data_IF_349075029279
#
_entry.id   IF_349075029279
#
_cell.length_a   1.000
_cell.length_b   1.000
_cell.length_c   1.000
_cell.angle_alpha   90.00
_cell.angle_beta   90.00
_cell.angle_gamma   90.00
#
_symmetry.space_group_name_H-M   'P 1'
#
loop_
_entity.id
_entity.type
_entity.pdbx_description
1 polymer ?
#
# COMPACT_ATOMS: atom_id res chain seq x y z
N UNK A 1 -10.84 -15.21 16.66
CA UNK A 1 -9.74 -14.84 15.68
C UNK A 1 -10.40 -13.40 15.18
N UNK A 2 -9.99 -12.12 15.70
CA UNK A 2 -10.47 -10.64 14.69
C UNK A 2 -9.26 -9.84 14.85
N UNK A 3 -8.37 -10.08 15.58
CA UNK A 3 -6.87 -9.42 15.89
C UNK A 3 -6.14 -9.33 14.76
N UNK A 4 -6.17 -9.26 13.39
CA UNK A 4 -5.20 -8.64 12.80
C UNK A 4 -5.59 -7.38 11.53
N UNK A 5 -6.65 -6.86 11.89
CA UNK A 5 -7.17 -5.59 10.66
C UNK A 5 -6.41 -4.45 11.36
N UNK A 6 -5.67 -4.03 12.37
CA UNK A 6 -5.13 -3.26 13.48
C UNK A 6 -4.14 -2.20 12.22
N UNK A 7 -3.36 -2.54 11.34
CA UNK A 7 -2.47 -1.54 10.52
C UNK A 7 -2.97 -0.96 8.98
N UNK A 8 -4.50 -1.70 8.57
CA UNK A 8 -4.87 -0.92 7.47
C UNK A 8 -6.15 0.34 7.71
N UNK A 9 -6.69 0.22 9.26
CA UNK A 9 -7.91 1.09 9.72
C UNK A 9 -6.91 2.48 9.26
N UNK A 10 -5.59 2.98 9.84
CA UNK A 10 -5.76 4.15 10.09
C UNK A 10 -5.09 4.94 8.86
N UNK A 11 -4.90 4.20 8.27
CA UNK A 11 -4.74 5.39 6.46
C UNK A 11 -6.19 5.84 6.26
N UNK A 12 -7.58 5.54 6.51
CA UNK A 12 -8.93 6.00 5.74
C UNK A 12 -9.26 6.72 6.60
N UNK A 13 -8.34 7.78 7.92
CA UNK A 13 -8.56 8.45 8.78
C UNK A 13 -8.47 10.46 8.06
N UNK A 14 -7.16 10.21 7.29
CA UNK A 14 -7.07 11.62 6.91
C UNK A 14 -7.54 12.87 5.80
N UNK A 15 -8.56 11.52 5.15
CA UNK A 15 -9.33 12.04 4.07
C UNK A 15 -10.75 13.02 4.45
N UNK A 16 -10.42 14.29 4.79
CA UNK A 16 -11.74 15.34 4.55
C UNK A 16 -11.60 16.54 5.19
N UNK A 17 -10.59 18.12 5.04
CA UNK A 17 -11.66 18.65 4.76
C UNK A 17 -10.73 20.02 4.10
N UNK A 18 -11.31 21.35 3.87
CA UNK A 18 -10.70 22.12 3.12
C UNK A 18 -11.40 23.66 3.96
N UNK A 19 -10.34 24.61 3.98
CA UNK A 19 -10.90 26.24 4.54
C UNK A 19 -9.99 26.53 5.46
N UNK A 20 -8.70 27.57 5.51
CA UNK A 20 -8.58 28.43 6.06
C UNK A 20 -8.50 28.21 7.91
N UNK A 21 -6.77 28.14 7.96
CA UNK A 21 -6.33 27.99 9.65
C UNK A 21 -6.45 28.12 10.83
N UNK A 22 -7.82 28.50 11.08
CA UNK A 22 -8.22 28.55 12.46
C UNK A 22 -9.69 27.70 12.54
N UNK A 23 -10.47 28.12 11.70
CA UNK A 23 -11.59 27.60 11.61
C UNK A 23 -11.45 25.97 10.78
N UNK A 24 -10.63 26.25 9.84
CA UNK A 24 -10.31 25.07 9.03
C UNK A 24 -10.35 23.76 10.37
N UNK A 25 -9.10 24.09 11.05
CA UNK A 25 -8.69 23.06 12.19
C UNK A 25 -9.90 22.81 12.72
N UNK A 26 -11.18 23.28 13.22
CA UNK A 26 -11.97 22.92 13.94
C UNK A 26 -13.09 22.03 13.10
N UNK A 27 -13.40 22.64 11.62
CA UNK A 27 -13.85 21.43 10.94
C UNK A 27 -13.48 20.71 9.97
N UNK A 28 -11.83 20.51 9.76
CA UNK A 28 -11.18 19.22 9.44
C UNK A 28 -11.11 18.35 10.79
N UNK A 29 -10.97 18.71 12.28
CA UNK A 29 -11.27 17.94 13.25
C UNK A 29 -12.63 17.03 13.74
N UNK A 30 -13.74 17.70 12.98
CA UNK A 30 -14.66 16.79 13.01
C UNK A 30 -14.74 16.28 12.30
N UNK A 31 -14.50 16.03 10.94
CA UNK A 31 -14.50 15.43 9.44
C UNK A 31 -13.74 14.25 10.09
N UNK A 32 -12.14 14.47 10.30
CA UNK A 32 -11.17 13.47 10.92
C UNK A 32 -11.85 12.77 11.91
N UNK A 33 -12.46 12.80 13.15
CA UNK A 33 -13.49 12.76 14.49
C UNK A 33 -14.34 11.69 14.11
N UNK A 34 -15.65 12.11 12.54
CA UNK A 34 -16.29 11.14 12.18
C UNK A 34 -15.44 10.08 11.76
N UNK A 35 -14.42 10.36 11.19
CA UNK A 35 -14.60 9.24 10.37
C UNK A 35 -13.38 8.37 11.12
N UNK A 36 -12.56 8.73 12.19
CA UNK A 36 -12.06 7.67 13.34
C UNK A 36 -13.67 7.08 14.72
N UNK A 37 -14.65 8.09 14.06
CA UNK A 37 -15.48 7.41 14.87
C UNK A 37 -16.40 5.77 14.28
N UNK A 38 -16.20 5.97 12.74
CA UNK A 38 -16.87 5.16 11.72
C UNK A 38 -15.71 4.15 12.13
N UNK A 39 -14.85 4.29 12.20
CA UNK A 39 -13.42 3.36 11.91
C UNK A 39 -13.57 2.60 12.91
N UNK A 40 -13.64 3.46 14.10
CA UNK A 40 -13.88 2.58 15.71
C UNK A 40 -14.69 1.73 15.67
N UNK A 41 -16.28 1.95 15.26
CA UNK A 41 -17.16 1.37 15.05
C UNK A 41 -17.05 -0.08 14.49
N UNK A 42 -16.40 -0.30 13.02
CA UNK A 42 -16.11 -1.29 12.36
C UNK A 42 -14.95 -2.25 12.61
N UNK A 43 -14.12 -1.79 13.48
CA UNK A 43 -12.57 -2.68 13.59
C UNK A 43 -12.29 -3.18 14.97
N UNK A 44 -13.30 -2.88 16.19
CA UNK A 44 -13.27 -2.81 16.88
C UNK A 44 -11.81 -2.52 18.26
N UNK A 45 -10.98 -1.54 17.51
CA UNK A 45 -10.18 -0.45 17.87
C UNK A 45 -10.59 0.95 18.81
N UNK A 46 -10.06 2.09 19.36
CA UNK A 46 -10.44 2.92 19.56
C UNK A 46 -9.42 3.95 19.16
N UNK A 47 -9.43 4.83 18.21
CA UNK A 47 -8.02 5.87 17.93
C UNK A 47 -8.05 7.31 18.47
N UNK A 48 -6.94 7.51 19.33
CA UNK A 48 -7.08 9.22 19.85
C UNK A 48 -5.47 9.67 19.26
N UNK A 49 -5.68 10.89 19.16
CA UNK A 49 -4.46 11.49 18.82
C UNK A 49 -4.47 13.06 19.62
N UNK A 50 -3.18 13.72 19.96
CA UNK A 50 -2.54 14.58 20.94
C UNK A 50 -2.84 15.75 19.82
N UNK A 51 -2.43 15.85 18.66
CA UNK A 51 -2.94 16.88 18.03
C UNK A 51 -3.46 17.02 16.35
N UNK A 52 -3.80 18.25 15.99
CA UNK A 52 -4.35 18.36 14.31
C UNK A 52 -4.30 19.26 13.94
N UNK A 53 -3.19 19.63 12.94
CA UNK A 53 -2.94 20.44 12.30
C UNK A 53 -3.19 20.53 10.78
N UNK A 54 -3.37 21.79 10.24
CA UNK A 54 -3.71 21.97 8.73
C UNK A 54 -3.02 23.13 7.91
N UNK A 55 -2.43 23.11 6.73
CA UNK A 55 -1.58 23.82 6.07
C UNK A 55 -2.68 24.41 4.34
N UNK A 56 -2.94 25.80 3.92
CA UNK A 56 -3.59 25.91 3.29
C UNK A 56 -2.41 26.03 2.26
N UNK A 57 -1.26 26.29 2.47
CA UNK A 57 -0.02 26.10 1.56
C UNK A 57 0.36 25.43 0.60
N UNK A 58 -0.02 23.93 0.81
CA UNK A 58 0.32 22.49 0.87
C UNK A 58 -1.05 22.04 0.83
N UNK A 59 -2.32 22.42 0.92
CA UNK A 59 -3.55 21.86 1.15
C UNK A 59 -3.47 20.68 2.19
N UNK A 60 -2.44 20.60 3.17
CA UNK A 60 -2.61 19.71 3.85
C UNK A 60 -3.11 19.36 5.52
N UNK A 61 -3.01 18.09 5.77
CA UNK A 61 -3.54 17.90 7.27
C UNK A 61 -3.03 16.80 7.84
N UNK A 62 -2.31 17.43 9.05
CA UNK A 62 -1.26 16.57 9.86
C UNK A 62 -1.88 16.14 11.21
N UNK A 63 -1.82 14.98 11.72
CA UNK A 63 -2.50 14.22 13.17
C UNK A 63 -1.41 13.74 13.75
N UNK A 64 -1.28 14.37 14.83
CA UNK A 64 0.49 13.92 15.47
C UNK A 64 -0.04 13.13 16.88
N UNK A 65 0.67 12.14 17.59
CA UNK A 65 0.78 12.01 18.62
C UNK A 65 -0.48 10.60 18.76
N UNK A 66 -0.44 10.22 17.48
CA UNK A 66 -1.82 8.66 17.87
C UNK A 66 -1.32 7.94 18.48
N UNK A 67 -2.69 7.29 19.24
CA UNK A 67 -2.61 5.96 19.91
C UNK A 67 -3.69 5.36 19.47
N UNK A 68 -3.30 4.05 19.60
CA UNK A 68 -4.73 2.99 18.89
C UNK A 68 -4.79 1.88 20.29
N UNK A 69 -5.82 1.94 20.72
CA UNK A 69 -6.01 0.79 21.94
C UNK A 69 -7.20 0.53 21.59
N UNK A 70 -7.50 -1.28 22.32
CA UNK A 70 -8.78 -1.71 21.93
C UNK A 70 -9.87 -1.37 22.33
N UNK A 71 -11.26 -1.37 21.86
CA UNK A 71 -12.68 -1.16 22.95
C UNK A 71 -12.64 -2.23 23.58
N UNK A 72 -12.49 -3.00 23.69
CA UNK A 72 -12.20 -4.62 24.98
C UNK A 72 -11.56 -4.72 25.69
N UNK A 73 -10.78 -3.79 26.13
CA UNK A 73 -9.81 -3.41 27.28
C UNK A 73 -8.54 -1.90 26.78
N UNK A 74 -8.39 -1.31 28.14
CA UNK A 74 -7.73 0.48 28.00
C UNK A 74 -6.30 -0.71 27.78
N UNK A 75 -5.92 -1.51 27.23
CA UNK A 75 -4.38 -1.54 26.54
C UNK A 75 -4.62 -0.76 25.21
N UNK A 76 -3.32 -0.21 25.23
CA UNK A 76 -2.88 0.90 24.24
C UNK A 76 -2.04 -0.70 22.92
N UNK A 77 -2.58 -0.41 21.54
CA UNK A 77 -2.12 -1.33 20.74
C UNK A 77 -0.53 -1.19 20.29
N UNK A 78 -0.77 0.20 19.66
CA UNK A 78 0.17 0.37 18.96
C UNK A 78 0.32 2.50 18.98
N UNK A 79 1.10 3.04 18.35
CA UNK A 79 1.62 4.53 18.57
C UNK A 79 1.77 4.98 16.77
N UNK A 80 1.74 5.67 16.65
CA UNK A 80 1.65 6.10 15.31
C UNK A 80 1.96 7.80 15.98
N UNK A 81 3.95 8.15 15.62
CA UNK A 81 4.07 10.17 16.02
C UNK A 81 3.46 11.32 14.72
N UNK A 82 3.37 10.39 13.31
CA UNK A 82 2.40 11.41 12.62
C UNK A 82 1.89 10.53 11.61
N UNK A 83 0.53 11.50 10.98
CA UNK A 83 0.39 11.22 9.71
C UNK A 83 -0.36 12.06 8.90
N UNK A 84 0.60 12.41 7.98
CA UNK A 84 0.27 13.95 6.81
C UNK A 84 -0.41 13.55 5.72
N UNK A 85 -1.88 13.73 5.15
CA UNK A 85 -2.16 14.03 3.90
C UNK A 85 -1.79 15.19 3.69
N UNK A 86 -1.36 14.91 1.67
CA UNK A 86 -1.20 16.57 1.40
C UNK A 86 -2.24 16.62 -0.19
N UNK A 87 -2.54 17.76 -0.33
CA UNK A 87 -3.04 17.50 -1.98
C UNK A 87 -4.75 17.31 -1.82
N UNK A 88 -5.29 16.87 -0.69
CA UNK A 88 -6.18 16.50 -0.94
C UNK A 88 -7.52 17.22 -1.33
N UNK A 89 -8.45 17.07 -2.07
CA UNK A 89 -9.77 17.81 -2.51
C UNK A 89 -11.13 16.99 -2.42
N UNK A 90 -11.46 17.47 -1.86
CA UNK A 90 -13.13 16.77 -1.45
C UNK A 90 -14.02 15.85 -2.63
N UNK A 91 -14.30 17.60 -3.90
CA UNK A 91 -15.15 17.11 -4.67
C UNK A 91 -14.85 17.66 -5.90
N UNK A 92 -12.76 16.94 -6.08
CA UNK A 92 -12.51 17.19 -7.21
C UNK A 92 -11.13 16.17 -7.73
N UNK A 93 -10.26 15.92 -8.71
CA UNK A 93 -9.31 14.64 -8.58
C UNK A 93 -8.46 16.10 -8.52
N UNK A 94 -7.18 15.44 -7.65
CA UNK A 94 -6.40 16.64 -7.33
C UNK A 94 -4.94 16.46 -8.31
N UNK A 95 -4.11 17.10 -8.88
CA UNK A 95 -2.81 16.76 -9.60
C UNK A 95 -2.06 16.13 -9.03
N UNK A 96 -1.96 16.14 -7.29
CA UNK A 96 -1.21 15.45 -6.58
C UNK A 96 -1.99 15.05 -4.97
N UNK A 97 -1.87 13.88 -4.96
CA UNK A 97 -2.52 13.39 -3.32
C UNK A 97 -0.83 12.41 -2.80
N UNK A 98 -0.18 12.77 -1.65
CA UNK A 98 0.41 12.62 -0.63
C UNK A 98 0.00 11.63 0.97
N UNK A 99 0.20 11.22 0.88
CA UNK A 99 0.05 10.22 2.26
C UNK A 99 1.69 9.75 3.36
N UNK A 100 2.07 10.47 4.18
CA UNK A 100 2.94 9.89 5.05
C UNK A 100 2.30 9.71 6.11
N UNK A 101 3.06 8.21 7.05
CA UNK A 101 2.71 7.85 7.98
C UNK A 101 4.31 7.62 8.81
N UNK A 102 4.81 8.27 9.88
CA UNK A 102 5.73 8.14 10.27
C UNK A 102 6.28 7.19 11.90
N UNK A 103 7.01 6.42 11.89
CA UNK A 103 7.10 5.53 13.49
C UNK A 103 6.15 5.16 13.90
N UNK A 104 5.29 4.36 12.92
CA UNK A 104 4.20 3.59 13.24
C UNK A 104 4.98 2.18 14.68
N UNK A 105 4.39 2.29 15.73
CA UNK A 105 5.20 0.73 16.67
C UNK A 105 3.98 0.01 17.29
N UNK A 106 4.06 -1.24 17.14
CA UNK A 106 3.24 -1.84 18.42
C UNK A 106 3.79 -1.36 20.05
N UNK A 107 2.35 -1.96 20.71
CA UNK A 107 3.12 -1.25 21.53
C UNK A 107 3.79 -2.24 22.53
N UNK A 108 4.68 -2.16 23.87
CA UNK A 108 5.20 -3.14 24.33
C UNK A 108 4.34 -4.19 25.36
N UNK A 109 3.08 -3.98 25.42
CA UNK A 109 1.94 -4.65 25.90
C UNK A 109 1.35 -5.61 25.07
N UNK A 110 1.23 -5.00 23.79
CA UNK A 110 1.04 -5.90 22.77
C UNK A 110 1.75 -6.97 21.99
N UNK A 111 2.69 -6.91 22.19
CA UNK A 111 4.21 -7.49 21.82
C UNK A 111 4.27 -8.51 22.71
N UNK A 112 3.90 -8.31 23.87
CA UNK A 112 4.15 -9.79 24.89
C UNK A 112 2.96 -10.74 25.00
N UNK A 113 2.15 -10.30 23.97
CA UNK A 113 0.70 -11.33 23.61
C UNK A 113 0.66 -11.83 22.48
N UNK A 114 1.79 -11.47 21.09
CA UNK A 114 2.32 -12.21 20.36
C UNK A 114 2.52 -13.28 20.62
N UNK A 115 1.73 -14.60 19.64
CA UNK A 115 2.22 -16.05 19.77
C UNK A 115 3.73 -16.07 19.32
N UNK A 116 4.20 -16.95 20.24
CA UNK A 116 5.76 -17.38 19.85
C UNK A 116 6.05 -17.54 18.48
N UNK A 117 5.17 -17.76 17.46
CA UNK A 117 5.55 -18.08 15.81
C UNK A 117 5.94 -16.74 15.56
N UNK A 118 5.58 -15.47 15.76
CA UNK A 118 5.25 -14.38 15.45
C UNK A 118 7.35 -13.73 15.61
N UNK A 119 7.32 -13.02 14.53
CA UNK A 119 8.67 -12.85 14.16
C UNK A 119 8.71 -11.35 14.72
N UNK A 120 9.36 -11.90 15.87
CA UNK A 120 9.92 -10.55 17.40
C UNK A 120 10.36 -9.28 16.47
N UNK A 121 11.66 -9.76 15.21
CA UNK A 121 11.57 -8.41 14.86
C UNK A 121 11.23 -7.59 13.72
N UNK A 122 10.56 -8.15 13.03
CA UNK A 122 9.14 -7.30 12.10
C UNK A 122 8.46 -6.74 13.51
N UNK A 123 7.64 -7.35 14.56
CA UNK A 123 6.39 -6.93 15.48
C UNK A 123 6.79 -5.59 16.30
N UNK A 124 8.51 -5.73 16.28
CA UNK A 124 9.30 -4.80 17.27
C UNK A 124 9.59 -3.48 16.73
N UNK A 125 9.81 -3.32 15.59
CA UNK A 125 10.57 -2.53 14.13
C UNK A 125 9.21 -1.23 14.49
N UNK A 126 9.87 0.20 14.27
CA UNK A 126 9.43 1.14 13.58
C UNK A 126 8.94 0.73 12.04
N UNK A 127 7.62 1.60 11.84
CA UNK A 127 7.26 1.58 10.42
C UNK A 127 7.44 3.06 9.80
N UNK A 128 7.39 3.45 8.65
CA UNK A 128 7.11 4.25 7.84
C UNK A 128 6.73 4.09 6.88
N UNK A 129 5.57 4.95 5.93
CA UNK A 129 4.47 4.72 4.82
C UNK A 129 4.88 5.77 4.36
N UNK A 130 5.10 5.79 2.94
CA UNK A 130 4.78 7.24 2.15
C UNK A 130 4.46 6.88 0.79
N UNK A 131 3.45 7.45 0.38
CA UNK A 131 2.57 6.90 -0.69
C UNK A 131 2.10 8.10 -1.64
N UNK A 132 2.00 8.03 -3.04
CA UNK A 132 1.49 9.29 -3.85
C UNK A 132 0.82 8.86 -4.76
N UNK A 133 -0.08 9.43 -5.30
CA UNK A 133 -0.78 9.31 -6.81
C UNK A 133 -0.60 10.64 -7.12
N UNK A 134 0.01 11.16 -8.46
CA UNK A 134 0.53 12.30 -9.26
C UNK A 134 -0.85 11.74 -10.34
N UNK A 135 -1.89 12.95 -11.02
CA UNK A 135 -2.67 12.82 -11.82
C UNK A 135 -2.49 13.77 -12.79
N UNK A 136 -2.18 13.48 -13.91
CA UNK A 136 -2.56 14.63 -15.30
C UNK A 136 -3.65 14.25 -15.85
N UNK A 137 -4.17 15.50 -15.59
CA UNK A 137 -5.77 15.85 -16.32
C UNK A 137 -6.06 15.72 -17.61
N UNK A 138 -4.68 16.40 -18.39
CA UNK A 138 -5.02 17.01 -19.96
C UNK A 138 -4.81 15.51 -20.70
N UNK A 139 -3.52 14.29 -19.85
CA UNK A 139 -2.79 13.38 -20.54
C UNK A 139 -4.00 11.84 -20.17
N UNK A 140 -4.60 12.28 -18.90
CA UNK A 140 -5.51 11.05 -18.19
C UNK A 140 -4.66 9.85 -17.56
N UNK A 141 -2.93 10.29 -17.49
CA UNK A 141 -2.08 9.50 -16.92
C UNK A 141 -2.23 9.99 -15.41
N UNK A 142 -1.66 8.73 -15.11
CA UNK A 142 -1.43 8.89 -13.22
C UNK A 142 -0.32 7.85 -12.97
N UNK A 143 0.46 8.22 -12.06
CA UNK A 143 1.61 7.76 -11.42
C UNK A 143 1.43 7.54 -9.81
N UNK A 144 1.53 5.80 -8.95
CA UNK A 144 1.55 5.64 -7.60
C UNK A 144 2.82 5.21 -7.37
N UNK A 145 3.07 5.70 -6.66
CA UNK A 145 4.34 5.14 -5.81
C UNK A 145 3.67 5.16 -4.52
N UNK A 146 4.56 4.17 -3.82
CA UNK A 146 4.43 3.64 -2.34
C UNK A 146 5.82 3.02 -1.79
N UNK A 147 6.38 3.50 -0.89
CA UNK A 147 7.27 2.79 -0.30
C UNK A 147 7.00 2.78 1.11
N UNK A 148 7.09 1.53 1.97
CA UNK A 148 7.12 0.80 3.06
C UNK A 148 8.71 0.83 3.89
N UNK A 149 9.09 1.45 4.72
CA UNK A 149 10.17 1.43 5.28
C UNK A 149 9.99 0.64 7.16
N UNK A 150 10.62 -0.69 6.80
CA UNK A 150 10.56 -1.21 8.27
C UNK A 150 12.08 -1.12 9.07
N UNK A 151 12.20 -0.02 9.60
CA UNK A 151 13.48 0.77 10.46
C UNK A 151 14.36 -0.71 10.93
N UNK A 152 15.53 -0.29 9.85
CA UNK A 152 16.62 -1.36 10.36
C UNK A 152 16.88 -2.52 9.51
N UNK A 153 15.37 -2.79 9.06
CA UNK A 153 15.01 -4.00 8.90
C UNK A 153 15.13 -4.29 7.32
N UNK A 154 13.94 -3.60 6.71
CA UNK A 154 14.10 -3.36 5.19
C UNK A 154 13.28 -2.30 4.52
N UNK A 155 13.41 -1.98 3.13
CA UNK A 155 12.96 -0.95 2.62
C UNK A 155 11.91 -1.78 1.19
N UNK A 156 10.54 -1.61 1.46
CA UNK A 156 9.54 -2.34 -0.16
C UNK A 156 8.81 -0.98 -0.86
N UNK A 157 9.34 -0.59 -1.85
CA UNK A 157 8.57 0.05 -2.57
C UNK A 157 8.40 -0.58 -3.92
N UNK A 158 6.95 0.04 -4.11
CA UNK A 158 6.10 -0.55 -5.86
C UNK A 158 5.39 0.76 -6.04
N UNK A 159 5.76 1.31 -7.60
CA UNK A 159 5.38 2.02 -8.36
C UNK A 159 4.62 1.15 -9.33
N UNK A 160 3.55 2.15 -9.87
CA UNK A 160 2.44 1.57 -10.54
C UNK A 160 2.11 2.86 -11.83
N UNK A 161 2.77 3.24 -13.04
CA UNK A 161 2.35 3.92 -13.90
C UNK A 161 1.02 3.25 -14.73
N UNK A 162 -0.32 4.29 -15.30
CA UNK A 162 -0.96 4.38 -15.36
C UNK A 162 -1.52 5.37 -16.61
N UNK A 163 -1.81 5.04 -18.12
CA UNK A 163 -2.15 5.71 -18.73
C UNK A 163 -3.77 5.36 -19.22
N UNK A 164 -4.59 6.69 -19.66
CA UNK A 164 -6.38 7.02 -19.42
C UNK A 164 -6.81 5.76 -18.03
N UNK A 165 -6.20 7.28 -17.31
CA UNK A 165 -6.87 6.66 -15.61
C UNK A 165 -8.10 7.75 -15.05
N UNK A 166 -8.32 8.33 -15.74
CA UNK A 166 -9.59 9.73 -15.89
C UNK A 166 -10.70 8.94 -15.58
N UNK A 167 -11.06 7.83 -16.35
CA UNK A 167 -12.42 6.86 -15.82
C UNK A 167 -11.90 6.36 -14.72
N UNK A 168 -10.97 6.01 -14.28
CA UNK A 168 -11.08 5.62 -13.00
C UNK A 168 -11.05 6.70 -11.79
N UNK A 169 -10.13 7.63 -12.43
CA UNK A 169 -10.26 8.97 -11.03
C UNK A 169 -11.74 9.54 -10.93
N UNK A 170 -12.88 9.33 -12.09
CA UNK A 170 -14.00 10.15 -11.88
C UNK A 170 -14.63 8.63 -10.87
N UNK A 171 -14.40 7.55 -11.58
CA UNK A 171 -15.52 6.55 -10.89
C UNK A 171 -15.24 6.83 -9.32
N UNK A 172 -14.02 6.66 -8.71
CA UNK A 172 -13.70 6.93 -7.35
C UNK A 172 -13.89 8.28 -6.55
N UNK A 173 -13.92 9.56 -7.39
CA UNK A 173 -14.85 10.37 -6.99
C UNK A 173 -16.12 10.30 -7.08
N UNK A 174 -17.14 9.48 -7.66
CA UNK A 174 -18.24 9.69 -7.84
C UNK A 174 -18.67 8.78 -6.57
N UNK A 175 -17.80 7.61 -6.10
CA UNK A 175 -18.12 6.55 -4.73
C UNK A 175 -17.87 7.42 -3.37
N UNK A 176 -16.69 8.67 -3.79
CA UNK A 176 -16.63 8.98 -2.45
C UNK A 176 -18.09 10.23 -2.42
N UNK A 177 -17.93 10.84 -3.27
CA UNK A 177 -19.37 11.85 -3.16
C UNK A 177 -20.27 10.80 -2.94
N UNK A 178 -20.97 9.74 -3.42
CA UNK A 178 -22.11 9.04 -3.04
C UNK A 178 -22.12 8.60 -2.07
N UNK A 179 -20.62 8.24 -1.03
CA UNK A 179 -20.71 7.75 0.14
C UNK A 179 -20.88 8.76 1.38
N UNK A 180 -20.40 10.13 0.72
CA UNK A 180 -21.11 11.23 1.50
C UNK A 180 -22.36 11.93 1.72
N UNK A 181 -23.08 11.66 0.52
CA UNK A 181 -24.09 12.10 0.47
C UNK A 181 -25.16 10.78 1.47
N UNK A 182 -24.29 9.96 1.46
CA UNK A 182 -25.55 8.41 2.50
C UNK A 182 -25.05 9.02 4.05
N UNK A 183 -24.44 10.17 4.46
CA UNK A 183 -23.81 10.55 5.59
C UNK A 183 -23.02 9.20 5.85
N UNK A 184 -22.08 8.29 5.64
CA UNK A 184 -21.59 6.78 6.10
C UNK A 184 -22.33 5.77 6.04
N UNK A 185 -23.77 5.86 5.78
CA UNK A 185 -24.36 4.59 5.83
C UNK A 185 -24.05 3.79 4.82
N UNK A 186 -24.15 2.62 5.32
CA UNK A 186 -23.53 1.69 4.55
C UNK A 186 -24.05 1.17 3.64
N UNK A 187 -23.64 1.16 2.53
CA UNK A 187 -24.03 1.03 0.60
C UNK A 187 -25.23 -0.29 0.58
N UNK A 188 -26.30 0.19 -0.15
CA UNK A 188 -26.59 -1.53 -0.28
C UNK A 188 -26.17 -2.37 -1.04
N UNK A 189 -26.51 -3.38 -1.21
CA UNK A 189 -26.08 -4.63 -2.46
C UNK A 189 -26.62 -4.16 -3.76
N UNK A 190 -27.62 -3.41 -3.89
CA UNK A 190 -27.86 -2.67 -5.40
C UNK A 190 -26.78 -1.72 -5.63
N UNK A 191 -26.41 -0.33 -4.37
CA UNK A 191 -25.58 0.82 -4.82
C UNK A 191 -24.03 -0.38 -4.88
N UNK A 192 -23.54 -1.18 -3.90
CA UNK A 192 -22.56 -1.84 -3.89
C UNK A 192 -22.26 -2.65 -5.26
N UNK A 193 -23.09 -3.31 -5.97
CA UNK A 193 -23.19 -4.09 -7.34
C UNK A 193 -23.03 -2.99 -8.41
N UNK A 194 -23.60 -1.43 -8.42
CA UNK A 194 -23.40 -0.69 -9.27
C UNK A 194 -22.15 0.40 -9.39
N UNK A 195 -21.43 0.21 -7.88
CA UNK A 195 -20.07 1.05 -8.04
C UNK A 195 -18.92 0.04 -8.02
N UNK A 196 -18.94 -1.33 -8.11
CA UNK A 196 -18.11 -2.50 -8.33
C UNK A 196 -18.18 -2.30 -10.07
N UNK A 197 -19.61 -2.23 -10.40
CA UNK A 197 -19.71 -2.12 -12.16
C UNK A 197 -19.15 -0.92 -12.58
N UNK A 198 -19.00 0.12 -12.01
CA UNK A 198 -18.30 1.28 -12.57
C UNK A 198 -17.16 1.52 -12.73
N UNK A 199 -16.28 0.46 -11.02
CA UNK A 199 -15.22 0.38 -11.44
C UNK A 199 -14.46 -0.49 -12.07
N UNK A 200 -15.26 -1.38 -11.97
CA UNK A 200 -14.89 -3.02 -13.71
C UNK A 200 -15.11 -2.31 -14.69
N UNK A 201 -15.95 -1.24 -15.43
CA UNK A 201 -16.08 -1.01 -16.27
C UNK A 201 -14.72 0.45 -16.21
N UNK A 202 -13.88 1.28 -15.71
CA UNK A 202 -12.85 1.87 -15.17
C UNK A 202 -11.48 1.29 -15.55
N UNK A 203 -11.39 0.02 -14.97
CA UNK A 203 -10.50 -0.78 -14.99
C UNK A 203 -10.31 -1.10 -16.58
N UNK A 204 -11.18 -1.51 -17.11
CA UNK A 204 -11.28 -1.99 -18.41
C UNK A 204 -10.39 -1.47 -19.32
N UNK A 205 -10.49 0.18 -19.36
CA UNK A 205 -10.10 1.20 -19.95
C UNK A 205 -8.73 1.19 -19.48
N UNK A 206 -8.31 0.61 -18.50
CA UNK A 206 -6.76 1.78 -18.14
C UNK A 206 -5.71 0.58 -19.57
N UNK A 207 -4.45 1.71 -19.23
CA UNK A 207 -3.57 1.02 -19.95
C UNK A 207 -2.60 1.24 -18.97
N UNK A 208 -1.67 0.41 -18.75
CA UNK A 208 -0.35 0.06 -17.70
C UNK A 208 0.51 0.81 -18.46
N UNK A 209 1.81 1.25 -18.13
CA UNK A 209 2.82 1.58 -18.50
C UNK A 209 4.02 1.22 -17.71
N UNK A 210 3.83 1.15 -16.64
CA UNK A 210 5.19 1.07 -15.86
C UNK A 210 4.72 -0.08 -14.51
N UNK A 211 5.57 -0.94 -13.84
CA UNK A 211 5.36 -1.50 -12.85
C UNK A 211 6.80 -1.63 -12.10
N UNK A 212 6.67 -0.95 -11.06
CA UNK A 212 8.00 -1.11 -10.64
C UNK A 212 8.09 -2.14 -8.64
N UNK A 213 8.91 -3.12 -8.21
CA UNK A 213 8.54 -3.39 -7.51
C UNK A 213 10.50 -3.91 -6.59
N UNK A 214 10.50 -2.98 -5.83
CA UNK A 214 12.01 -3.52 -5.18
C UNK A 214 11.84 -3.57 -3.72
N UNK A 215 12.66 -4.83 -2.69
CA UNK A 215 12.99 -5.09 -1.66
C UNK A 215 14.52 -4.61 -1.35
N UNK A 216 14.50 -3.81 -0.06
CA UNK A 216 16.17 -3.42 -0.05
C UNK A 216 16.53 -3.81 1.28
N UNK A 217 17.67 -4.44 1.43
CA UNK A 217 18.21 -4.83 3.23
C UNK A 217 18.61 -3.45 3.92
N UNK A 218 18.00 -2.57 4.70
CA UNK A 218 18.26 -1.78 5.42
C UNK A 218 19.03 -2.58 6.62
N UNK A 219 19.37 -3.67 7.19
CA UNK A 219 20.16 -4.02 8.29
C UNK A 219 19.85 -5.76 8.82
N UNK A 220 18.60 -6.11 8.97
CA UNK A 220 18.19 -7.02 9.46
C UNK A 220 17.25 -7.85 8.58
N UNK A 221 17.26 -7.51 6.88
CA UNK A 221 16.31 -8.55 6.26
C UNK A 221 16.55 -9.96 6.22
N UNK A 222 17.95 -10.46 6.41
CA UNK A 222 18.74 -11.65 6.38
C UNK A 222 17.89 -12.60 7.29
N UNK A 223 18.32 -11.92 8.74
CA UNK A 223 17.76 -12.60 9.80
C UNK A 223 16.19 -12.81 9.91
N UNK A 224 15.32 -12.08 9.24
CA UNK A 224 14.31 -11.36 9.23
C UNK A 224 13.84 -13.01 8.22
N UNK A 225 14.12 -13.01 7.69
CA UNK A 225 14.03 -14.26 6.50
C UNK A 225 14.58 -15.51 6.91
N UNK A 226 15.57 -15.47 7.47
CA UNK A 226 16.19 -16.72 8.53
C UNK A 226 15.21 -17.55 9.42
N UNK A 227 14.80 -16.38 10.10
CA UNK A 227 13.94 -16.43 11.14
C UNK A 227 12.27 -17.43 10.83
N UNK A 228 12.05 -16.35 9.44
CA UNK A 228 10.69 -17.05 8.70
C UNK A 228 11.26 -18.78 8.37
N UNK A 229 12.47 -18.88 7.44
CA UNK A 229 12.29 -20.20 7.15
C UNK A 229 12.68 -21.27 8.54
N UNK A 230 13.23 -21.01 9.77
CA UNK A 230 13.43 -21.86 10.62
C UNK A 230 11.79 -22.45 11.22
N UNK A 231 11.02 -21.01 11.12
CA UNK A 231 9.86 -21.38 11.72
C UNK A 231 9.09 -22.44 11.29
N UNK A 232 9.64 -22.19 9.69
CA UNK A 232 9.21 -23.65 8.81
C UNK A 232 9.86 -24.92 8.89
N UNK A 233 10.99 -24.85 9.56
CA UNK A 233 11.79 -25.91 9.55
C UNK A 233 12.70 -26.07 8.71
N UNK A 234 13.24 -25.01 7.83
CA UNK A 234 14.02 -24.92 6.72
C UNK A 234 15.09 -23.79 7.47
N UNK A 235 16.37 -24.27 6.31
CA UNK A 235 17.33 -23.81 6.22
C UNK A 235 17.44 -22.63 5.30
N UNK A 236 18.33 -22.01 5.34
CA UNK A 236 18.16 -20.73 4.28
C UNK A 236 18.73 -21.68 2.45
N UNK A 237 19.95 -22.53 3.30
CA UNK A 237 20.47 -23.47 1.96
C UNK A 237 19.19 -24.56 1.35
N UNK A 238 18.31 -24.82 2.37
CA UNK A 238 17.04 -25.60 1.63
C UNK A 238 16.24 -24.62 0.90
N UNK A 239 16.07 -23.18 0.98
CA UNK A 239 15.69 -22.42 0.30
C UNK A 239 16.21 -21.80 -0.88
N UNK A 240 17.14 -21.80 -0.50
CA UNK A 240 18.61 -22.13 -2.37
C UNK A 240 17.91 -22.97 -3.28
N UNK A 241 17.91 -23.81 -2.57
CA UNK A 241 17.58 -24.98 -3.29
C UNK A 241 16.27 -25.68 -3.81
N UNK A 242 14.89 -25.05 -3.00
CA UNK A 242 13.61 -24.60 -3.25
C UNK A 242 13.45 -23.59 -4.12
N UNK A 243 14.33 -22.43 -4.24
CA UNK A 243 14.28 -21.59 -5.37
C UNK A 243 14.78 -22.04 -6.41
N UNK A 244 15.75 -22.41 -6.55
CA UNK A 244 16.35 -23.30 -7.80
C UNK A 244 15.81 -24.18 -8.41
N UNK A 245 14.87 -25.11 -7.62
CA UNK A 245 14.22 -26.27 -8.30
C UNK A 245 12.92 -25.93 -8.59
N UNK A 246 12.46 -24.78 -8.25
CA UNK A 246 11.16 -23.39 -8.60
C UNK A 246 11.74 -23.21 -9.72
N UNK A 247 12.40 -22.17 -10.39
CA UNK A 247 12.99 -21.75 -11.34
C UNK A 247 13.43 -23.23 -12.55
N UNK A 248 13.30 -24.32 -12.22
CA UNK A 248 13.20 -25.43 -12.76
C UNK A 248 12.26 -25.83 -13.68
N UNK A 249 11.10 -25.87 -12.57
CA UNK A 249 10.05 -25.96 -13.01
C UNK A 249 8.75 -25.11 -13.62
N UNK A 250 9.45 -24.04 -13.68
CA UNK A 250 8.70 -22.48 -13.93
C UNK A 250 9.83 -21.65 -14.30
N UNK A 251 9.98 -22.04 -15.87
CA UNK A 251 11.28 -21.18 -16.43
C UNK A 251 10.65 -19.68 -16.42
N UNK A 252 11.50 -19.00 -16.15
CA UNK A 252 11.31 -17.63 -16.45
C UNK A 252 12.66 -17.05 -17.37
N UNK A 253 12.83 -15.83 -17.78
CA UNK A 253 14.10 -15.17 -18.21
C UNK A 253 15.48 -15.56 -17.72
N UNK A 254 16.45 -15.74 -18.53
CA UNK A 254 17.54 -15.99 -17.40
C UNK A 254 18.08 -14.80 -16.85
N UNK A 255 17.76 -13.41 -17.04
CA UNK A 255 17.94 -12.53 -16.52
C UNK A 255 17.33 -12.35 -15.41
N UNK A 256 15.95 -12.79 -15.21
CA UNK A 256 15.17 -12.88 -14.11
C UNK A 256 15.55 -13.81 -13.25
N UNK A 257 15.86 -14.91 -13.88
CA UNK A 257 16.47 -16.45 -12.88
C UNK A 257 17.51 -15.82 -12.13
N UNK A 258 18.37 -15.36 -12.55
CA UNK A 258 19.29 -14.65 -11.98
C UNK A 258 19.84 -13.85 -10.99
N UNK A 259 18.62 -12.81 -11.35
CA UNK A 259 18.37 -11.77 -10.09
C UNK A 259 17.52 -12.56 -8.55
N UNK A 260 16.81 -13.51 -8.95
CA UNK A 260 15.87 -14.25 -7.85
C UNK A 260 16.82 -15.04 -7.39
N UNK A 261 17.65 -15.63 -8.20
CA UNK A 261 19.13 -16.65 -7.63
C UNK A 261 20.27 -15.83 -6.80
N UNK A 262 20.25 -14.62 -7.45
CA UNK A 262 21.38 -13.80 -6.43
C UNK A 262 21.06 -13.20 -4.94
N UNK A 263 19.58 -12.86 -5.18
CA UNK A 263 18.62 -12.50 -4.18
C UNK A 263 18.64 -13.30 -3.16
N UNK A 264 18.05 -14.85 -3.55
CA UNK A 264 17.90 -16.10 -2.77
C UNK A 264 19.23 -15.96 -2.37
N UNK A 265 20.63 -15.83 -2.51
CA UNK A 265 21.74 -16.55 -1.96
C UNK A 265 22.28 -15.01 -1.02
N UNK A 266 22.13 -14.13 -1.32
CA UNK A 266 22.46 -12.53 -0.82
C UNK A 266 21.66 -12.02 0.21
N UNK A 267 20.21 -12.38 0.23
CA UNK A 267 19.14 -11.68 0.50
C UNK A 267 19.30 -10.08 0.97
N UNK A 268 19.98 -9.34 -0.14
CA UNK A 268 20.54 -8.11 -0.22
C UNK A 268 19.33 -6.94 -0.71
N UNK A 269 18.94 -6.76 -2.05
CA UNK A 269 18.32 -6.65 -2.84
C UNK A 269 17.36 -7.22 -3.88
N UNK A 270 16.42 -7.09 -4.01
CA UNK A 270 15.50 -7.35 -5.25
C UNK A 270 14.82 -6.27 -5.75
N UNK A 271 14.96 -5.82 -7.21
CA UNK A 271 14.41 -4.84 -7.92
C UNK A 271 14.36 -5.60 -8.93
N UNK A 272 12.19 -5.23 -9.41
CA UNK A 272 11.64 -5.80 -10.57
C UNK A 272 11.18 -4.80 -11.09
N UNK A 273 11.56 -4.36 -12.31
CA UNK A 273 10.40 -3.64 -13.12
C UNK A 273 10.14 -3.95 -14.24
N UNK A 274 8.78 -3.76 -14.83
CA UNK A 274 8.37 -3.68 -16.26
C UNK A 274 8.17 -2.43 -16.95
N UNK A 275 8.25 -1.87 -18.55
CA UNK A 275 7.74 -1.18 -18.89
C UNK A 275 6.58 -1.77 -20.10
N UNK A 276 5.04 -1.89 -19.99
CA UNK A 276 4.14 -2.42 -20.71
C UNK A 276 3.98 -2.08 -21.82
N UNK A 277 3.73 -2.11 -23.33
CA UNK A 277 3.56 -1.56 -24.28
C UNK A 277 2.38 -0.65 -24.28
N UNK A 278 2.17 0.56 -24.71
CA UNK A 278 1.95 1.90 -24.71
C UNK A 278 0.45 1.34 -25.69
N UNK A 279 -0.58 1.79 -25.12
CA UNK A 279 -2.00 2.10 -25.90
C UNK A 279 -2.51 0.35 -26.07
N UNK A 280 -2.29 -0.68 -24.75
CA UNK A 280 -3.04 -1.68 -24.61
C UNK A 280 -3.44 -1.74 -23.31
N UNK A 281 -4.46 -1.73 -23.14
CA UNK A 281 -5.66 -2.25 -22.19
C UNK A 281 -4.81 -3.23 -21.04
N UNK A 282 -5.19 -3.52 -19.92
CA UNK A 282 -4.73 -5.20 -19.25
C UNK A 282 -5.82 -5.67 -19.76
N UNK A 283 -6.73 -6.11 -20.55
CA UNK A 283 -7.06 -7.09 -21.55
C UNK A 283 -6.13 -7.60 -22.36
N UNK A 284 -5.89 -6.48 -23.12
CA UNK A 284 -4.73 -7.28 -24.46
C UNK A 284 -3.59 -7.38 -23.62
N UNK A 285 -3.05 -6.81 -22.75
CA UNK A 285 -1.94 -7.21 -22.25
C UNK A 285 -1.69 -8.42 -21.78
N UNK A 286 -3.07 -9.10 -20.89
CA UNK A 286 -3.36 -10.58 -20.13
C UNK A 286 -3.12 -11.31 -21.46
N UNK A 287 -4.17 -11.29 -22.55
CA UNK A 287 -4.52 -12.20 -23.86
C UNK A 287 -2.84 -12.30 -24.47
N UNK A 288 -1.81 -11.06 -24.74
CA UNK A 288 -0.82 -11.55 -25.25
C UNK A 288 0.45 -11.92 -24.28
N UNK A 289 0.26 -11.69 -22.92
CA UNK A 289 0.73 -12.93 -22.08
C UNK A 289 0.82 -14.08 -21.72
N UNK A 290 -0.55 -14.50 -22.00
CA UNK A 290 -1.15 -16.00 -22.17
C UNK A 290 -0.34 -16.50 -23.71
N UNK A 291 -0.49 -15.69 -24.59
CA UNK A 291 -0.03 -16.27 -26.02
C UNK A 291 1.58 -16.41 -25.83
N UNK A 292 2.30 -15.71 -24.95
CA UNK A 292 3.89 -16.05 -24.67
C UNK A 292 3.91 -17.43 -23.82
N UNK A 293 2.80 -17.82 -23.12
CA UNK A 293 3.17 -18.58 -22.08
C UNK A 293 4.08 -19.87 -22.81
N UNK A 294 5.03 -20.19 -21.80
CA UNK A 294 5.92 -21.05 -22.00
C UNK A 294 7.18 -20.57 -22.74
N UNK A 295 6.95 -18.93 -23.01
CA UNK A 295 8.09 -18.55 -23.97
C UNK A 295 8.52 -17.40 -22.97
N UNK A 296 9.21 -17.19 -21.86
CA UNK A 296 9.97 -16.77 -20.97
C UNK A 296 10.86 -15.44 -21.24
N UNK A 297 11.78 -15.41 -22.51
CA UNK A 297 12.19 -14.58 -23.22
C UNK A 297 11.61 -13.82 -23.65
N UNK A 298 11.04 -14.21 -24.63
CA UNK A 298 9.74 -13.46 -25.64
C UNK A 298 8.92 -12.96 -24.53
N UNK A 299 7.99 -13.44 -23.63
CA UNK A 299 7.53 -12.88 -22.40
C UNK A 299 8.34 -11.62 -21.84
N UNK A 300 9.71 -11.78 -21.38
CA UNK A 300 10.15 -10.31 -20.33
C UNK A 300 10.63 -9.30 -21.53
N UNK A 301 10.89 -9.50 -22.83
CA UNK A 301 11.10 -8.92 -24.30
C UNK A 301 9.96 -7.96 -24.36
N UNK A 302 8.61 -8.60 -24.12
CA UNK A 302 7.36 -7.87 -24.66
C UNK A 302 6.87 -6.99 -23.38
N UNK A 303 7.12 -6.92 -21.73
CA UNK A 303 7.16 -6.16 -21.02
C UNK A 303 8.09 -5.39 -20.82
N UNK A 304 9.23 -5.41 -21.70
CA UNK A 304 10.75 -5.04 -20.91
C UNK A 304 11.33 -4.91 -19.59
N UNK A 305 11.03 -5.90 -19.56
CA UNK A 305 11.65 -6.39 -18.00
C UNK A 305 12.81 -6.32 -17.87
N UNK A 306 13.34 -5.50 -16.26
CA UNK A 306 14.82 -5.41 -15.73
C UNK A 306 14.51 -5.75 -14.81
N UNK A 307 15.37 -7.06 -13.99
CA UNK A 307 15.72 -7.23 -12.57
C UNK A 307 17.07 -7.55 -12.45
N UNK A 308 16.95 -7.09 -11.07
CA UNK A 308 18.38 -7.18 -10.55
C UNK A 308 18.24 -7.63 -9.22
N UNK A 309 19.13 -8.31 -8.64
CA UNK A 309 19.06 -8.97 -7.05
C UNK A 309 20.25 -9.41 -6.96
N UNK A 310 20.55 -8.96 -5.15
CA UNK A 310 22.24 -9.19 -5.00
C UNK A 310 21.92 -9.78 -3.49
#
# INVERSE_FOLDING_TARGET
MKKLVIAVAVAAVAGGAYYANYTATQEVKKVVDQQIAALSAQSGVEVMYDDISASVFNNSVQLSGIKVQSVEGDEQVASIDTIEVTGYEEDAIPPHTGFVMTNFRFSDSFLTQLPQSANSKLASTSYNVNSSLDYNKDSGDSDFALKVTAADVADVTFNLGLAKSTPLMEASLAISQQQKASGGAQPTLEQQLQQQSKMMAAMSELEPRSVEFAIENEGELKAVVESFLEAQGMTHEQFQQMVTMQLQQAPVSADLATAITNFANGLSSLSLSASLPEGKTMLEINQQIMSLAGQPEELAKFINLDAKGE
#
